data_IF_665299193818
#
_entry.id   IF_665299193818
#
_cell.length_a   1.000
_cell.length_b   1.000
_cell.length_c   1.000
_cell.angle_alpha   90.00
_cell.angle_beta   90.00
_cell.angle_gamma   90.00
#
_symmetry.space_group_name_H-M   'P 1'
#
loop_
_entity.id
_entity.type
_entity.pdbx_description
1 polymer ?
#
# COMPACT_ATOMS: atom_id res chain seq x y z
N UNK A 1 3.69 19.34 37.67
CA UNK A 1 4.30 19.68 37.01
C UNK A 1 5.50 18.22 37.21
N UNK A 2 5.53 17.82 36.65
CA UNK A 2 6.73 16.61 36.66
C UNK A 2 7.63 16.63 35.26
N UNK A 3 8.76 16.61 35.78
CA UNK A 3 9.73 16.56 34.39
C UNK A 3 9.32 15.10 33.84
N UNK A 4 9.66 15.52 32.12
CA UNK A 4 9.63 14.68 31.15
C UNK A 4 11.12 13.95 31.87
N UNK A 5 10.60 12.67 32.02
CA UNK A 5 12.31 11.80 32.01
C UNK A 5 12.54 11.01 30.20
N UNK A 6 12.63 11.81 29.14
CA UNK A 6 13.35 11.29 28.09
C UNK A 6 13.97 9.76 28.39
N UNK A 7 13.68 8.65 28.30
CA UNK A 7 13.92 7.54 28.14
C UNK A 7 15.24 7.00 27.17
N UNK A 8 16.44 7.01 27.56
CA UNK A 8 17.16 7.11 25.86
C UNK A 8 17.63 5.55 25.50
N UNK A 9 17.00 4.75 26.41
CA UNK A 9 16.87 3.61 26.13
C UNK A 9 15.53 2.39 26.69
N UNK A 10 15.54 1.80 25.78
CA UNK A 10 14.36 0.99 25.94
C UNK A 10 14.27 -0.42 26.34
N UNK A 11 13.57 -0.70 27.73
CA UNK A 11 13.42 -2.23 27.77
C UNK A 11 12.28 -3.08 27.80
N UNK A 12 12.11 -4.11 27.80
CA UNK A 12 10.75 -4.90 27.83
C UNK A 12 10.29 -4.61 29.14
N UNK A 13 8.64 -4.47 29.03
CA UNK A 13 8.10 -4.13 30.02
C UNK A 13 7.76 -2.60 29.95
N UNK A 14 8.58 -2.17 29.44
CA UNK A 14 8.94 -0.47 29.67
C UNK A 14 7.28 -0.38 29.01
N UNK A 15 6.24 1.06 29.70
CA UNK A 15 5.38 1.42 29.79
C UNK A 15 5.29 2.77 28.95
N UNK A 16 4.93 3.05 28.06
CA UNK A 16 4.35 4.68 27.59
C UNK A 16 3.14 4.93 27.45
N UNK A 17 2.83 6.09 27.60
CA UNK A 17 1.61 7.08 27.71
C UNK A 17 1.52 7.41 26.12
N UNK A 18 0.37 7.10 25.25
CA UNK A 18 0.68 7.98 23.87
C UNK A 18 -0.77 8.76 24.12
N UNK A 19 -0.36 10.28 23.59
CA UNK A 19 -2.03 11.36 23.23
C UNK A 19 -2.81 10.57 22.10
N UNK A 20 -3.55 10.86 22.17
CA UNK A 20 -4.98 10.33 21.35
C UNK A 20 -5.02 11.87 20.89
N UNK A 21 -6.38 11.93 19.41
CA UNK A 21 -6.69 12.97 18.79
C UNK A 21 -7.25 13.87 19.31
N UNK A 22 -8.01 13.07 20.33
CA UNK A 22 -9.41 13.61 21.20
C UNK A 22 -8.74 14.18 22.51
N UNK A 23 -7.44 14.41 22.89
CA UNK A 23 -7.26 14.97 23.74
C UNK A 23 -6.80 13.69 25.12
N UNK A 24 -7.16 12.75 24.97
CA UNK A 24 -7.15 11.68 25.77
C UNK A 24 -5.84 10.99 25.95
N UNK A 25 -5.53 10.21 26.21
CA UNK A 25 -4.52 9.19 26.80
C UNK A 25 -4.86 7.82 26.51
N UNK A 26 -4.19 6.78 25.37
CA UNK A 26 -3.61 5.52 25.66
C UNK A 26 -2.79 5.16 26.30
N UNK A 27 -2.06 4.25 26.06
CA UNK A 27 -1.08 3.34 26.67
C UNK A 27 -0.59 2.08 26.13
N UNK A 28 1.20 1.85 25.86
CA UNK A 28 1.27 1.18 25.21
C UNK A 28 2.31 0.52 25.71
N UNK A 29 2.84 -0.89 25.66
CA UNK A 29 3.74 -1.58 26.35
C UNK A 29 5.15 -2.18 25.83
N UNK A 30 5.99 -2.24 25.95
CA UNK A 30 6.94 -2.95 24.86
C UNK A 30 7.14 -4.78 25.26
N UNK A 31 6.77 -5.72 24.68
CA UNK A 31 6.82 -6.86 25.06
C UNK A 31 8.31 -7.75 24.39
N UNK A 32 8.99 -7.21 22.96
CA UNK A 32 9.92 -7.57 23.46
C UNK A 32 10.45 -6.70 22.24
N UNK A 33 11.95 -7.05 21.98
CA UNK A 33 13.13 -6.19 21.03
C UNK A 33 13.61 -7.04 20.27
N UNK A 34 13.69 -6.76 19.08
CA UNK A 34 15.39 -7.78 18.27
C UNK A 34 15.95 -6.65 17.75
N UNK A 35 17.16 -6.33 17.88
CA UNK A 35 17.49 -5.51 17.79
C UNK A 35 16.85 -4.03 17.97
N UNK A 36 17.10 -3.02 16.94
CA UNK A 36 15.89 -2.04 16.75
C UNK A 36 14.75 -1.63 16.51
N UNK A 37 14.04 -3.61 16.55
CA UNK A 37 12.83 -3.16 16.43
C UNK A 37 11.95 -3.81 17.73
N UNK A 38 11.07 -3.49 18.03
CA UNK A 38 9.76 -3.48 19.23
C UNK A 38 8.96 -4.71 19.05
N UNK A 39 8.37 -5.16 19.66
CA UNK A 39 6.95 -6.04 19.62
C UNK A 39 6.59 -4.81 20.84
N UNK A 40 5.23 -4.03 20.22
CA UNK A 40 4.32 -3.38 20.84
C UNK A 40 3.01 -3.50 20.84
N UNK A 41 2.65 -4.04 22.98
CA UNK A 41 1.58 -4.55 23.08
C UNK A 41 0.45 -3.03 23.57
N UNK A 42 -0.53 -2.59 22.35
CA UNK A 42 -1.53 -1.63 23.22
C UNK A 42 -2.32 -2.47 24.41
N UNK A 43 -2.69 -1.38 24.82
CA UNK A 43 -3.42 -1.51 26.37
C UNK A 43 -4.75 -1.56 26.17
N UNK A 44 -5.73 -1.90 26.71
CA UNK A 44 -7.27 -1.14 26.73
C UNK A 44 -7.78 0.25 27.74
N UNK A 45 -6.34 0.70 28.08
CA UNK A 45 -6.05 1.85 28.96
C UNK A 45 -6.57 3.23 27.89
N UNK A 46 -7.79 4.20 27.93
CA UNK A 46 -8.23 4.97 27.51
C UNK A 46 -8.89 6.36 28.61
N UNK A 47 -8.47 7.25 28.82
CA UNK A 47 -8.83 8.33 29.80
C UNK A 47 -8.12 9.72 29.79
N UNK A 48 -8.44 10.95 30.33
CA UNK A 48 -8.21 12.02 29.81
C UNK A 48 -7.10 12.49 30.95
N UNK A 49 -6.61 11.60 31.51
CA UNK A 49 -5.69 11.78 32.28
C UNK A 49 -4.32 10.77 31.95
N UNK A 50 -3.29 11.33 32.11
CA UNK A 50 -1.92 10.34 32.29
C UNK A 50 -2.14 8.75 33.34
N UNK A 51 -2.20 7.55 32.87
CA UNK A 51 -2.44 6.44 33.80
C UNK A 51 -1.17 6.30 34.65
N UNK A 52 -1.72 6.15 35.98
CA UNK A 52 -0.84 5.62 37.36
C UNK A 52 -0.24 4.45 36.43
N UNK A 53 1.15 4.46 36.65
CA UNK A 53 1.61 2.60 36.35
C UNK A 53 1.17 1.50 37.06
N UNK A 54 0.39 1.94 38.35
CA UNK A 54 -0.62 0.91 38.92
C UNK A 54 -1.68 0.87 38.49
N UNK A 55 -2.21 1.22 37.66
CA UNK A 55 -3.39 1.57 36.59
C UNK A 55 -3.30 -0.27 35.89
N UNK A 56 -4.53 -1.49 36.18
CA UNK A 56 -4.63 -2.73 36.32
C UNK A 56 -4.91 -3.02 34.39
N UNK A 57 -5.60 -1.99 34.18
CA UNK A 57 -5.25 -1.90 32.48
C UNK A 57 -4.23 -2.26 31.88
N UNK A 58 -2.82 -1.62 32.42
CA UNK A 58 -1.93 -1.38 32.02
C UNK A 58 -1.28 -3.26 31.97
N UNK A 59 -0.92 -3.85 32.31
CA UNK A 59 -1.28 -5.53 32.44
C UNK A 59 -1.76 -6.46 31.39
N UNK A 60 -3.31 -5.37 30.75
CA UNK A 60 -3.47 -6.33 29.79
C UNK A 60 -3.11 -6.12 28.25
N UNK A 61 -4.15 -6.73 27.42
CA UNK A 61 -4.28 -6.75 25.88
C UNK A 61 -5.32 -6.05 25.76
N UNK A 62 -5.43 -5.14 24.57
CA UNK A 62 -6.33 -5.27 24.02
C UNK A 62 -6.73 -5.70 23.03
N UNK A 63 -8.28 -6.23 22.87
CA UNK A 63 -8.89 -7.10 21.81
C UNK A 63 -9.65 -6.06 20.82
N UNK A 64 -8.95 -6.33 19.48
CA UNK A 64 -9.58 -5.36 18.56
C UNK A 64 -11.07 -6.53 17.70
N UNK A 65 -11.77 -5.39 17.53
CA UNK A 65 -13.22 -6.17 17.05
C UNK A 65 -13.89 -5.45 15.72
N UNK A 66 -12.88 -4.10 15.21
CA UNK A 66 -13.13 -3.05 14.01
C UNK A 66 -13.03 -4.35 12.73
N UNK A 67 -14.18 -3.45 12.06
CA UNK A 67 -14.12 -3.81 10.54
C UNK A 67 -13.85 -5.89 10.59
N UNK A 68 -12.64 -5.99 10.17
CA UNK A 68 -11.95 -7.26 9.53
C UNK A 68 -11.50 -8.18 11.25
N UNK A 69 -11.43 -7.65 12.38
CA UNK A 69 -10.54 -7.84 13.38
C UNK A 69 -11.71 -8.59 14.27
N UNK A 70 -11.45 -9.62 14.03
CA UNK A 70 -12.64 -10.62 15.30
C UNK A 70 -11.49 -11.40 16.33
N UNK A 71 -11.71 -10.45 17.35
CA UNK A 71 -11.31 -10.12 18.94
C UNK A 71 -9.59 -10.94 18.90
N UNK A 72 -9.02 -10.15 17.92
CA UNK A 72 -7.61 -10.13 17.90
C UNK A 72 -7.03 -8.98 19.13
N UNK A 73 -5.57 -9.58 19.34
CA UNK A 73 -4.46 -8.63 20.36
C UNK A 73 -3.97 -7.78 19.43
N UNK A 74 -4.60 -6.36 20.15
CA UNK A 74 -3.73 -5.48 19.57
C UNK A 74 -2.12 -5.39 19.90
N UNK A 75 -1.59 -6.16 18.79
CA UNK A 75 0.23 -6.12 18.78
C UNK A 75 0.78 -5.99 17.24
N UNK A 76 1.91 -5.49 17.40
CA UNK A 76 2.34 -5.08 16.20
C UNK A 76 4.13 -4.46 17.06
N UNK A 77 4.97 -5.19 15.70
CA UNK A 77 6.02 -4.97 15.20
C UNK A 77 6.15 -3.52 14.43
N UNK A 78 7.60 -2.64 15.41
CA UNK A 78 7.96 -1.17 14.95
C UNK A 78 9.21 -1.16 14.91
N UNK A 79 9.51 -0.13 13.82
CA UNK A 79 11.21 -0.16 13.72
C UNK A 79 11.45 1.36 14.78
N UNK A 80 12.98 1.38 14.70
CA UNK A 80 13.44 2.91 14.76
C UNK A 80 13.36 3.16 16.24
N UNK A 81 13.34 4.82 16.92
CA UNK A 81 13.67 5.05 18.19
C UNK A 81 12.03 5.61 18.88
N UNK A 82 12.28 5.14 20.21
CA UNK A 82 10.87 5.99 20.63
C UNK A 82 10.69 7.14 20.06
N UNK A 83 9.56 7.07 19.96
CA UNK A 83 8.78 9.15 19.59
C UNK A 83 8.93 9.86 20.42
N UNK A 84 9.28 10.84 20.34
CA UNK A 84 9.67 12.49 21.53
C UNK A 84 8.12 12.65 22.14
N UNK A 85 6.98 11.63 21.47
CA UNK A 85 5.53 12.37 21.09
C UNK A 85 5.16 11.44 22.77
N UNK A 86 5.73 10.16 22.96
CA UNK A 86 5.25 9.51 23.70
C UNK A 86 5.84 9.50 25.20
N UNK A 87 4.78 9.34 26.14
CA UNK A 87 5.40 9.58 27.71
C UNK A 87 5.91 8.35 27.94
N UNK A 88 7.22 8.07 28.73
CA UNK A 88 8.05 7.02 29.47
C UNK A 88 6.60 7.10 30.99
N UNK A 89 6.05 6.19 31.41
CA UNK A 89 5.08 6.23 32.86
C UNK A 89 5.74 5.19 33.70
N UNK A 90 6.72 4.09 33.30
CA UNK A 90 7.28 3.03 34.45
C UNK A 90 7.70 1.95 33.33
N UNK A 91 7.99 1.09 34.28
CA UNK A 91 8.08 -0.53 33.69
C UNK A 91 6.97 -1.54 34.52
N UNK A 92 6.43 -2.33 33.64
CA UNK A 92 5.17 -3.46 34.37
C UNK A 92 6.31 -4.69 33.27
N UNK A 93 6.51 -5.73 34.30
CA UNK A 93 7.34 -7.15 34.38
C UNK A 93 6.52 -8.24 33.30
N UNK A 94 6.69 -8.37 32.06
CA UNK A 94 5.45 -9.56 31.36
C UNK A 94 5.41 -10.41 32.43
N UNK A 95 4.28 -11.17 31.97
CA UNK A 95 3.53 -12.13 32.51
C UNK A 95 4.05 -13.33 31.61
N UNK A 96 4.08 -14.85 32.04
CA UNK A 96 4.27 -15.91 30.90
C UNK A 96 4.16 -15.89 30.41
N UNK A 97 2.59 -15.76 30.03
CA UNK A 97 2.08 -15.46 28.74
C UNK A 97 2.24 -14.56 27.71
N UNK A 98 2.28 -13.00 28.00
CA UNK A 98 2.80 -12.10 27.50
C UNK A 98 4.51 -12.02 26.61
N UNK A 99 5.00 -13.29 27.68
CA UNK A 99 6.30 -13.53 26.82
C UNK A 99 6.62 -14.75 26.15
N UNK A 100 5.19 -15.78 25.46
CA UNK A 100 5.01 -16.89 24.47
C UNK A 100 4.41 -16.11 23.75
N UNK A 101 4.09 -14.34 23.57
CA UNK A 101 3.41 -14.01 22.41
C UNK A 101 4.33 -13.98 21.39
N UNK A 102 3.85 -14.38 19.91
CA UNK A 102 3.95 -13.99 18.80
C UNK A 102 3.27 -13.47 18.18
N UNK A 103 4.10 -12.26 16.71
CA UNK A 103 3.37 -11.39 16.14
C UNK A 103 4.10 -11.32 15.45
N UNK A 104 2.70 -11.49 13.81
CA UNK A 104 3.37 -11.37 12.55
C UNK A 104 2.77 -10.25 11.63
N UNK A 105 2.03 -9.61 12.46
CA UNK A 105 2.03 -7.40 12.19
C UNK A 105 3.32 -6.84 12.29
N UNK A 106 3.61 -6.26 11.23
CA UNK A 106 4.59 -4.85 11.35
C UNK A 106 4.04 -4.08 10.82
N UNK A 107 4.41 -2.69 11.48
CA UNK A 107 4.33 -1.55 11.40
C UNK A 107 5.80 -0.74 10.78
N UNK A 108 5.55 0.26 9.99
CA UNK A 108 6.93 0.94 9.50
C UNK A 108 7.67 1.23 11.15
N UNK A 109 7.41 2.64 11.28
CA UNK A 109 8.67 2.93 12.11
C UNK A 109 7.08 3.35 13.91
N UNK A 110 8.34 3.19 14.52
CA UNK A 110 7.57 3.79 15.96
C UNK A 110 7.86 5.27 16.12
N UNK A 111 6.17 5.28 15.40
CA UNK A 111 5.73 7.01 15.04
C UNK A 111 4.43 7.15 16.58
N UNK A 112 4.02 8.20 16.42
CA UNK A 112 3.46 9.39 17.29
C UNK A 112 1.99 7.71 17.17
N UNK A 113 2.04 7.40 16.37
CA UNK A 113 0.38 6.93 15.73
C UNK A 113 0.17 5.86 16.47
N UNK A 114 1.44 4.87 16.92
CA UNK A 114 1.70 3.56 17.90
C UNK A 114 0.73 3.73 19.19
N UNK A 115 -0.27 3.29 19.28
CA UNK A 115 -1.26 2.77 20.30
C UNK A 115 -2.08 3.87 19.75
N UNK A 116 -2.53 4.37 19.02
CA UNK A 116 -3.85 4.81 18.35
C UNK A 116 -5.04 4.06 18.49
N UNK A 117 -4.32 2.58 18.10
CA UNK A 117 -5.61 1.49 18.15
C UNK A 117 -6.55 1.10 19.19
N UNK A 118 -6.50 1.78 20.51
CA UNK A 118 -7.24 1.88 21.77
C UNK A 118 -8.41 2.78 21.31
N UNK A 119 -8.18 4.09 20.40
CA UNK A 119 -8.99 5.24 20.34
C UNK A 119 -9.40 4.69 19.23
N UNK A 120 -9.25 3.84 18.36
CA UNK A 120 -10.08 3.28 17.00
C UNK A 120 -11.27 2.61 17.60
N UNK A 121 -10.62 1.50 18.74
CA UNK A 121 -11.31 0.50 19.25
C UNK A 121 -12.47 1.20 20.06
N UNK A 122 -12.19 1.99 20.64
CA UNK A 122 -13.43 2.96 21.93
C UNK A 122 -13.99 3.54 20.20
N UNK A 123 -13.78 4.18 19.32
CA UNK A 123 -14.57 4.78 18.67
C UNK A 123 -15.65 3.76 18.19
N UNK A 124 -14.92 2.48 17.70
CA UNK A 124 -15.69 1.13 16.76
C UNK A 124 -16.98 0.76 18.24
N UNK A 125 -16.96 1.03 19.47
CA UNK A 125 -17.31 0.23 20.54
C UNK A 125 -18.56 1.56 21.07
N UNK A 126 -18.15 2.59 21.00
CA UNK A 126 -19.39 3.68 21.08
C UNK A 126 -19.41 4.94 20.46
N UNK A 127 -18.61 5.19 19.47
CA UNK A 127 -18.80 6.22 18.08
C UNK A 127 -19.06 5.79 17.09
N UNK A 128 -19.78 4.46 16.56
CA UNK A 128 -19.58 3.80 15.59
C UNK A 128 -20.05 4.45 14.07
N UNK A 129 -21.56 5.50 14.34
CA UNK A 129 -22.49 5.67 13.36
C UNK A 129 -20.96 6.94 12.96
N UNK A 130 -20.96 7.23 13.65
CA UNK A 130 -20.04 8.88 13.72
C UNK A 130 -18.62 8.37 12.72
N UNK A 131 -17.75 7.46 13.36
CA UNK A 131 -16.55 6.99 12.83
C UNK A 131 -16.76 6.25 11.40
N UNK A 132 -17.84 5.52 11.03
CA UNK A 132 -18.53 5.09 9.69
C UNK A 132 -18.27 6.35 8.94
N UNK A 133 -18.97 7.17 8.92
CA UNK A 133 -19.45 8.85 8.44
C UNK A 133 -18.15 8.79 7.72
N UNK A 134 -17.15 9.11 8.95
CA UNK A 134 -15.97 10.25 8.62
C UNK A 134 -15.52 9.11 7.37
N UNK A 135 -15.07 7.94 7.47
CA UNK A 135 -14.53 6.92 6.92
C UNK A 135 -15.30 7.38 5.61
N UNK A 136 -16.68 7.25 5.48
CA UNK A 136 -17.04 7.14 4.05
C UNK A 136 -16.68 8.65 3.34
N UNK A 137 -17.12 9.52 4.12
CA UNK A 137 -16.95 10.77 4.05
C UNK A 137 -15.23 10.82 3.05
N UNK A 138 -14.32 10.45 3.85
CA UNK A 138 -12.49 10.48 3.82
C UNK A 138 -12.79 10.03 2.16
N UNK A 139 -12.97 8.75 1.92
CA UNK A 139 -12.99 7.69 0.78
C UNK A 139 -13.57 8.66 -0.27
N UNK A 140 -15.04 9.03 -0.14
CA UNK A 140 -15.69 9.93 -1.41
C UNK A 140 -14.49 11.14 -1.44
N UNK A 141 -14.36 11.55 -0.54
CA UNK A 141 -12.92 12.87 -0.58
C UNK A 141 -12.00 12.55 -1.79
N UNK A 142 -11.29 11.31 -1.49
CA UNK A 142 -10.12 10.67 -2.01
C UNK A 142 -10.58 10.05 -3.55
N UNK A 143 -11.70 9.69 -3.57
CA UNK A 143 -12.31 8.95 -4.74
C UNK A 143 -12.56 10.74 -5.81
N UNK A 144 -12.88 11.57 -5.32
CA UNK A 144 -13.37 12.82 -5.89
C UNK A 144 -12.21 13.48 -6.26
N UNK A 145 -11.00 13.75 -5.41
CA UNK A 145 -10.26 14.27 -5.84
C UNK A 145 -9.02 13.56 -7.05
N UNK A 146 -9.19 11.91 -6.71
CA UNK A 146 -8.76 11.23 -8.06
C UNK A 146 -9.62 11.36 -9.08
N UNK A 147 -11.05 11.51 -9.38
CA UNK A 147 -11.56 11.88 -10.56
C UNK A 147 -11.41 13.27 -10.71
N UNK A 148 -10.99 13.90 -10.23
CA UNK A 148 -10.41 15.59 -10.51
C UNK A 148 -9.29 15.85 -10.94
N UNK A 149 -8.13 14.70 -10.75
CA UNK A 149 -6.94 14.48 -10.81
C UNK A 149 -6.96 14.57 -12.68
N UNK A 150 -6.40 15.59 -12.88
CA UNK A 150 -5.75 15.70 -14.46
C UNK A 150 -4.92 14.57 -15.57
N UNK A 151 -5.47 13.49 -15.94
CA UNK A 151 -4.98 12.32 -16.00
C UNK A 151 -4.07 12.69 -17.58
N UNK A 152 -3.07 13.45 -17.58
CA UNK A 152 -2.29 13.63 -18.52
C UNK A 152 -0.68 13.45 -18.33
N UNK A 153 -0.10 12.45 -19.24
CA UNK A 153 1.11 12.29 -18.77
C UNK A 153 1.99 13.22 -18.64
N UNK A 154 3.07 13.18 -17.77
CA UNK A 154 4.01 14.60 -18.05
C UNK A 154 5.34 14.15 -18.86
N UNK A 155 6.64 14.18 -18.70
CA UNK A 155 7.06 13.42 -19.95
C UNK A 155 7.63 12.07 -20.51
N UNK A 156 7.52 12.18 -21.54
CA UNK A 156 7.33 10.55 -21.46
C UNK A 156 8.31 10.76 -22.30
N UNK A 157 9.04 9.24 -22.55
CA UNK A 157 10.09 8.56 -23.22
C UNK A 157 9.89 8.37 -25.01
N UNK A 158 10.36 8.96 -25.75
CA UNK A 158 10.15 8.93 -27.29
C UNK A 158 10.10 7.29 -27.46
N UNK A 159 8.87 7.37 -28.60
CA UNK A 159 7.99 6.23 -28.54
C UNK A 159 9.17 4.83 -29.43
N UNK A 160 9.98 5.15 -29.92
CA UNK A 160 11.49 4.34 -30.70
C UNK A 160 11.78 3.87 -29.73
N UNK A 161 12.16 4.69 -28.78
CA UNK A 161 13.16 4.56 -27.65
C UNK A 161 12.68 3.40 -26.64
N UNK A 162 11.10 3.65 -26.43
CA UNK A 162 10.27 2.87 -25.56
C UNK A 162 9.98 1.46 -26.28
N UNK A 163 9.53 1.90 -27.03
CA UNK A 163 9.03 0.04 -27.86
C UNK A 163 10.68 -0.41 -27.75
N UNK A 164 11.80 -0.27 -28.38
CA UNK A 164 12.99 -1.05 -28.06
C UNK A 164 13.36 -1.43 -26.84
N UNK A 165 12.75 -0.94 -25.86
CA UNK A 165 13.11 -1.36 -24.39
C UNK A 165 12.20 -2.85 -24.58
N UNK A 166 10.67 -2.58 -24.96
CA UNK A 166 9.70 -3.27 -25.08
C UNK A 166 10.00 -4.77 -25.42
N UNK A 167 10.66 -4.48 -26.46
CA UNK A 167 11.49 -5.58 -27.54
C UNK A 167 12.36 -6.39 -27.35
N UNK A 168 12.84 -6.22 -26.00
CA UNK A 168 13.85 -7.05 -24.94
C UNK A 168 13.31 -7.76 -24.26
N UNK A 169 11.77 -7.98 -24.07
CA UNK A 169 11.10 -9.08 -23.29
C UNK A 169 11.48 -10.84 -23.99
N UNK A 170 12.04 -10.86 -23.10
CA UNK A 170 12.54 -12.27 -23.75
C UNK A 170 11.46 -13.50 -23.09
N UNK A 171 10.62 -13.87 -24.07
CA UNK A 171 9.24 -14.54 -24.19
C UNK A 171 9.83 -16.23 -24.48
N UNK A 172 10.43 -16.95 -23.76
CA UNK A 172 10.79 -17.99 -23.90
C UNK A 172 9.98 -18.91 -23.16
N UNK A 173 9.54 -20.20 -23.42
CA UNK A 173 8.90 -21.61 -23.37
C UNK A 173 9.52 -21.63 -21.66
N UNK A 174 10.89 -21.82 -21.40
CA UNK A 174 11.74 -22.22 -20.29
C UNK A 174 12.01 -20.84 -19.36
N UNK A 175 11.55 -19.94 -19.58
CA UNK A 175 12.02 -18.52 -18.78
C UNK A 175 10.62 -18.42 -18.07
N UNK A 176 10.88 -18.33 -16.71
CA UNK A 176 10.04 -17.67 -15.68
C UNK A 176 9.27 -15.85 -15.95
N UNK A 177 8.85 -15.83 -15.55
CA UNK A 177 8.00 -14.18 -15.60
C UNK A 177 8.98 -13.23 -15.24
N UNK A 178 9.89 -13.43 -14.13
CA UNK A 178 11.07 -12.62 -14.16
C UNK A 178 12.32 -12.45 -15.37
N UNK A 179 12.51 -13.87 -15.43
CA UNK A 179 13.51 -14.09 -16.34
C UNK A 179 12.95 -13.71 -17.63
N UNK A 180 11.80 -13.01 -17.60
CA UNK A 180 11.34 -12.67 -19.28
C UNK A 180 11.53 -11.09 -19.26
N UNK A 181 11.66 -10.57 -18.05
CA UNK A 181 12.09 -8.64 -18.11
C UNK A 181 13.54 -8.23 -17.80
N UNK A 182 14.06 -9.76 -17.30
CA UNK A 182 15.44 -9.36 -17.32
C UNK A 182 16.07 -8.66 -18.18
N UNK A 183 16.11 -8.34 -19.47
CA UNK A 183 16.85 -7.92 -20.38
C UNK A 183 16.08 -6.38 -20.73
N UNK A 184 15.38 -5.95 -20.13
CA UNK A 184 14.60 -5.01 -20.33
C UNK A 184 14.87 -4.54 -19.16
N UNK A 185 14.75 -4.64 -18.11
CA UNK A 185 15.28 -4.08 -16.73
C UNK A 185 16.49 -3.81 -16.88
N UNK A 186 17.56 -4.64 -17.71
CA UNK A 186 19.10 -4.60 -17.32
C UNK A 186 19.52 -3.18 -18.22
N UNK A 187 18.64 -3.25 -19.87
CA UNK A 187 19.24 -2.28 -20.43
C UNK A 187 18.35 -0.79 -19.99
N UNK A 188 17.12 -0.52 -19.19
CA UNK A 188 16.46 0.79 -18.49
C UNK A 188 17.12 0.66 -17.44
N UNK A 189 17.75 -0.27 -16.59
CA UNK A 189 18.48 0.39 -15.81
C UNK A 189 19.92 1.32 -15.91
N UNK A 190 20.45 0.97 -16.90
CA UNK A 190 21.72 1.96 -17.56
C UNK A 190 21.14 3.31 -18.20
N UNK A 191 19.68 3.61 -18.72
CA UNK A 191 19.44 4.70 -18.37
C UNK A 191 19.82 5.36 -16.92
N UNK A 192 19.30 7.09 -17.68
CA UNK A 192 19.57 7.96 -16.25
C UNK A 192 17.67 7.58 -15.37
N UNK A 193 18.17 7.96 -14.41
CA UNK A 193 16.67 8.29 -13.28
C UNK A 193 15.63 8.92 -14.10
N UNK A 194 16.03 10.07 -14.43
CA UNK A 194 15.03 10.56 -15.57
C UNK A 194 14.25 9.73 -16.75
N UNK A 195 15.46 9.10 -17.31
CA UNK A 195 14.61 7.93 -18.81
C UNK A 195 13.70 6.91 -17.82
N UNK A 196 14.24 6.66 -17.01
CA UNK A 196 13.42 5.41 -16.39
C UNK A 196 11.47 6.18 -15.40
N UNK A 197 12.03 7.19 -15.30
CA UNK A 197 10.27 8.09 -15.14
C UNK A 197 9.69 8.15 -16.54
N UNK A 198 10.55 8.62 -17.31
CA UNK A 198 9.86 9.05 -18.53
C UNK A 198 9.38 7.77 -19.21
N UNK A 199 9.91 6.64 -19.08
CA UNK A 199 9.69 4.98 -19.68
C UNK A 199 8.20 4.98 -18.61
N UNK A 200 8.36 5.20 -17.56
CA UNK A 200 7.12 4.72 -16.59
C UNK A 200 6.17 5.54 -17.19
N UNK A 201 6.07 7.16 -17.51
CA UNK A 201 4.86 7.66 -18.05
C UNK A 201 4.28 7.48 -19.43
N UNK A 202 5.63 6.66 -20.30
CA UNK A 202 4.92 6.23 -21.45
C UNK A 202 4.17 4.74 -21.35
N UNK A 203 4.77 4.18 -20.72
CA UNK A 203 3.50 2.93 -20.31
C UNK A 203 2.76 3.00 -19.26
N UNK A 204 2.60 3.73 -18.38
CA UNK A 204 1.36 4.53 -17.56
C UNK A 204 -0.12 5.01 -18.83
N UNK A 205 0.46 5.73 -19.88
CA UNK A 205 -0.10 6.43 -21.03
C UNK A 205 -0.53 5.63 -21.67
N UNK A 206 0.17 4.44 -22.30
CA UNK A 206 -0.41 3.53 -23.33
C UNK A 206 -1.31 2.51 -22.50
N UNK A 207 -1.26 2.40 -21.25
CA UNK A 207 -2.02 1.19 -20.56
C UNK A 207 -3.62 2.14 -20.22
N UNK A 208 -3.21 3.36 -19.70
CA UNK A 208 -4.70 4.14 -20.00
C UNK A 208 -5.31 4.32 -21.19
N UNK A 209 -4.62 4.80 -22.23
CA UNK A 209 -5.48 4.29 -23.69
C UNK A 209 -6.16 3.21 -23.87
N UNK A 210 -5.87 2.25 -23.36
CA UNK A 210 -6.07 1.09 -23.34
C UNK A 210 -7.77 0.66 -22.32
N UNK A 211 -8.07 1.31 -21.32
CA UNK A 211 -8.79 1.23 -20.41
C UNK A 211 -10.09 1.92 -20.75
N UNK A 212 -10.56 1.32 -21.47
CA UNK A 212 -12.01 2.10 -21.86
C UNK A 212 -13.26 0.27 -22.02
N UNK A 213 -14.46 0.77 -21.77
CA UNK A 213 -15.13 -0.15 -21.63
C UNK A 213 -15.48 -0.78 -23.13
N UNK A 214 -14.62 -0.26 -24.14
CA UNK A 214 -15.04 -1.42 -25.39
C UNK A 214 -13.80 -2.12 -25.18
N UNK A 215 -12.80 -1.95 -25.20
CA UNK A 215 -11.76 -2.45 -24.96
C UNK A 215 -12.24 -3.98 -23.39
N UNK A 216 -12.50 -3.37 -22.52
CA UNK A 216 -13.03 -4.21 -21.27
C UNK A 216 -14.25 -5.65 -21.98
N UNK A 217 -15.17 -5.12 -23.08
CA UNK A 217 -15.98 -5.66 -23.53
C UNK A 217 -15.61 -6.65 -24.22
N UNK A 218 -14.03 -6.58 -24.52
CA UNK A 218 -13.35 -7.76 -25.72
C UNK A 218 -12.34 -8.35 -25.06
N UNK A 219 -12.67 -8.94 -23.42
CA UNK A 219 -11.62 -9.59 -23.00
C UNK A 219 -12.10 -11.59 -22.98
N UNK A 220 -12.71 -11.80 -23.72
CA UNK A 220 -13.21 -13.49 -23.46
C UNK A 220 -14.58 -13.40 -22.73
N UNK A 221 -14.16 -14.54 -21.95
CA UNK A 221 -15.03 -15.35 -20.80
C UNK A 221 -15.22 -13.99 -19.93
N UNK A 222 -14.01 -13.51 -19.08
CA UNK A 222 -14.16 -12.17 -17.89
C UNK A 222 -14.68 -11.06 -18.82
N UNK A 223 -15.27 -10.64 -19.96
CA UNK A 223 -15.58 -9.46 -20.45
C UNK A 223 -16.64 -8.99 -19.96
N UNK A 224 -16.66 -7.40 -19.29
CA UNK A 224 -17.21 -6.65 -19.21
C UNK A 224 -18.70 -6.58 -19.63
N UNK A 225 -19.55 -7.10 -18.82
CA UNK A 225 -21.16 -6.85 -19.27
C UNK A 225 -21.63 -5.64 -18.03
N UNK A 226 -22.44 -4.99 -18.26
CA UNK A 226 -23.21 -4.00 -17.67
C UNK A 226 -24.86 -4.41 -17.25
N UNK A 227 -25.04 -5.38 -18.50
CA UNK A 227 -26.21 -6.10 -18.37
C UNK A 227 -26.51 -7.02 -17.29
N UNK A 228 -25.80 -7.87 -17.72
CA UNK A 228 -25.54 -9.31 -16.68
C UNK A 228 -25.21 -9.23 -15.17
N UNK A 229 -24.10 -8.17 -14.88
CA UNK A 229 -23.61 -7.73 -13.71
C UNK A 229 -23.20 -9.20 -13.51
N UNK A 230 -22.63 -9.54 -14.62
CA UNK A 230 -21.26 -10.46 -14.22
C UNK A 230 -19.97 -10.23 -13.23
N UNK A 231 -19.20 -10.97 -12.78
CA UNK A 231 -17.90 -10.91 -12.31
C UNK A 231 -17.15 -10.18 -13.03
N UNK A 232 -16.20 -9.27 -13.30
CA UNK A 232 -15.99 -8.19 -14.12
C UNK A 232 -14.39 -7.84 -12.66
N UNK A 233 -13.67 -8.59 -13.20
CA UNK A 233 -11.71 -8.29 -12.37
C UNK A 233 -11.09 -6.79 -13.16
N UNK A 234 -11.27 -6.47 -12.37
CA UNK A 234 -10.47 -4.97 -12.80
C UNK A 234 -9.10 -5.54 -12.74
N UNK A 235 -8.20 -6.02 -12.18
CA UNK A 235 -7.19 -6.45 -11.96
C UNK A 235 -6.61 -7.19 -13.40
N UNK A 236 -7.31 -7.97 -13.70
CA UNK A 236 -7.42 -8.89 -14.96
C UNK A 236 -7.59 -7.99 -16.28
N UNK A 237 -8.55 -7.51 -16.43
CA UNK A 237 -8.25 -6.31 -17.41
C UNK A 237 -6.91 -5.72 -17.70
N UNK A 238 -6.46 -4.87 -16.39
CA UNK A 238 -5.07 -4.51 -16.45
C UNK A 238 -3.75 -5.27 -16.73
N UNK A 239 -3.83 -6.95 -16.44
CA UNK A 239 -3.11 -7.61 -16.89
C UNK A 239 -3.47 -7.83 -18.54
N UNK A 240 -4.67 -8.23 -18.61
CA UNK A 240 -4.61 -8.32 -20.79
C UNK A 240 -4.34 -6.88 -21.29
N UNK A 241 -4.41 -5.78 -20.77
CA UNK A 241 -3.91 -4.47 -21.46
C UNK A 241 -2.11 -4.81 -21.28
N UNK A 242 -1.71 -5.12 -20.45
CA UNK A 242 0.09 -5.09 -20.53
C UNK A 242 0.39 -6.33 -21.01
N UNK A 243 -0.51 -7.32 -21.43
CA UNK A 243 -0.17 -8.24 -22.34
C UNK A 243 0.16 -7.56 -23.89
N UNK A 244 -0.90 -6.95 -24.24
CA UNK A 244 -0.85 -5.55 -25.15
C UNK A 244 0.40 -5.36 -25.37
N UNK A 245 0.31 -4.33 -24.96
CA UNK A 245 2.18 -3.69 -25.03
C UNK A 245 2.82 -4.40 -24.75
N UNK A 246 3.05 -6.04 -23.97
CA UNK A 246 4.40 -6.70 -23.96
C UNK A 246 3.88 -7.31 -25.58
N UNK A 247 3.34 -7.37 -25.94
CA UNK A 247 3.46 -8.62 -27.71
C UNK A 247 4.18 -7.11 -28.12
N UNK A 248 4.18 -5.72 -27.82
CA UNK A 248 4.25 -5.09 -29.09
C UNK A 248 3.99 -3.97 -29.83
N UNK A 249 4.68 -3.15 -30.28
CA UNK A 249 4.05 -1.90 -30.79
C UNK A 249 2.76 -2.39 -31.89
N UNK A 250 3.19 -3.10 -32.83
CA UNK A 250 2.01 -3.76 -33.97
C UNK A 250 0.73 -3.66 -32.95
N UNK A 251 0.69 -4.49 -32.17
CA UNK A 251 0.09 -5.23 -31.59
C UNK A 251 -1.07 -3.97 -30.35
N UNK A 252 -0.17 -3.41 -29.87
CA UNK A 252 -0.59 -2.29 -29.59
C UNK A 252 -1.58 -1.03 -30.28
N UNK A 253 -0.69 -1.05 -31.61
CA UNK A 253 -1.35 0.36 -32.36
C UNK A 253 -2.89 -0.47 -33.37
N UNK A 254 -2.68 -1.63 -33.58
CA UNK A 254 -4.03 -2.45 -33.93
C UNK A 254 -5.05 -2.85 -32.82
N UNK A 255 -4.89 -3.28 -31.43
CA UNK A 255 -5.66 -3.07 -30.51
C UNK A 255 -6.40 -1.78 -29.95
N UNK A 256 -5.76 -0.98 -29.72
CA UNK A 256 -6.21 0.88 -29.34
C UNK A 256 -7.08 1.00 -30.82
N UNK A 257 -7.40 0.64 -32.30
CA UNK A 257 -7.76 1.23 -33.13
C UNK A 257 -9.05 -0.03 -33.18
N UNK A 258 -8.94 -0.98 -32.38
CA UNK A 258 -9.86 -2.61 -32.76
C UNK A 258 -9.90 -2.96 -31.03
N UNK A 259 -11.35 -2.26 -30.49
CA UNK A 259 -11.00 -3.79 -29.24
C UNK A 259 -11.13 -5.19 -29.12
N UNK A 260 -11.46 -5.59 -30.76
CA UNK A 260 -11.97 -6.50 -30.83
C UNK A 260 -10.22 -7.82 -30.96
N UNK A 261 -9.48 -7.26 -30.86
CA UNK A 261 -8.24 -7.55 -30.88
C UNK A 261 -7.31 -7.72 -29.21
N UNK A 262 -8.31 -7.37 -28.21
CA UNK A 262 -7.96 -7.51 -27.04
C UNK A 262 -7.55 -8.77 -26.84
N UNK A 263 -6.85 -9.44 -26.00
CA UNK A 263 -6.53 -10.79 -26.22
C UNK A 263 -7.33 -11.56 -24.94
N UNK A 264 -7.83 -13.00 -25.04
CA UNK A 264 -9.12 -13.10 -24.83
C UNK A 264 -8.57 -14.45 -23.54
N UNK A 265 -6.93 -14.42 -23.29
CA UNK A 265 -6.87 -15.79 -22.25
C UNK A 265 -5.29 -14.96 -22.05
N UNK A 266 -4.68 -14.27 -22.21
CA UNK A 266 -3.31 -13.89 -22.20
C UNK A 266 -2.89 -12.60 -21.56
N UNK A 267 -2.42 -12.48 -20.02
CA UNK A 267 -1.97 -11.38 -19.32
C UNK A 267 -0.63 -11.58 -19.11
N UNK A 268 -0.28 -10.39 -18.52
CA UNK A 268 1.16 -9.94 -18.36
C UNK A 268 1.16 -9.38 -17.37
N UNK A 269 0.77 -9.48 -16.17
CA UNK A 269 0.65 -8.38 -14.88
C UNK A 269 2.16 -8.18 -14.59
N UNK A 270 3.33 -8.85 -15.05
CA UNK A 270 4.86 -8.79 -14.54
C UNK A 270 5.38 -7.53 -15.35
N UNK A 271 4.60 -6.88 -16.42
CA UNK A 271 5.28 -5.54 -16.89
C UNK A 271 4.93 -4.42 -16.12
N UNK A 272 4.65 -3.89 -15.16
CA UNK A 272 4.47 -3.20 -14.29
C UNK A 272 5.26 -2.76 -13.17
N UNK A 273 6.03 -4.06 -12.96
CA UNK A 273 7.33 -4.12 -12.08
C UNK A 273 8.57 -3.27 -13.05
N UNK A 274 8.51 -3.29 -14.18
CA UNK A 274 10.05 -3.05 -14.99
C UNK A 274 10.41 -2.03 -14.46
N UNK A 275 10.29 -0.97 -14.79
CA UNK A 275 10.06 0.49 -14.29
C UNK A 275 10.92 0.89 -12.81
N UNK A 276 10.31 0.45 -11.95
CA UNK A 276 10.28 -0.19 -10.78
C UNK A 276 11.99 -0.39 -10.46
N UNK A 277 11.79 -1.65 -10.83
CA UNK A 277 12.92 -2.72 -10.64
C UNK A 277 13.89 -2.27 -11.64
N UNK A 278 13.88 -1.45 -12.26
CA UNK A 278 15.26 -1.07 -13.05
C UNK A 278 15.74 0.61 -12.09
N UNK A 279 14.57 1.16 -11.72
CA UNK A 279 15.34 2.19 -10.72
C UNK A 279 15.51 0.93 -9.39
N UNK A 280 15.16 0.20 -8.40
CA UNK A 280 16.26 -0.02 -7.47
C UNK A 280 17.16 -0.74 -8.08
N UNK A 281 17.57 -1.91 -9.34
CA UNK A 281 18.76 -2.16 -9.56
C UNK A 281 19.76 -1.19 -9.65
N UNK A 282 19.31 0.27 -10.23
CA UNK A 282 20.31 1.28 -10.49
C UNK A 282 20.71 2.12 -8.83
N UNK A 283 19.98 2.41 -8.69
CA UNK A 283 20.23 3.09 -6.85
C UNK A 283 20.02 2.57 -6.14
N UNK A 284 19.58 1.24 -6.05
CA UNK A 284 19.72 0.30 -4.12
C UNK A 284 18.12 1.63 -3.38
N UNK A 285 17.72 1.46 -4.32
CA UNK A 285 16.58 2.63 -3.34
C UNK A 285 15.08 2.07 -4.30
N UNK A 286 13.72 2.62 -3.03
CA UNK A 286 12.83 2.38 -3.73
C UNK A 286 12.03 3.16 -4.65
N UNK A 287 11.33 2.89 -5.54
CA UNK A 287 11.26 4.05 -7.24
C UNK A 287 9.47 4.81 -6.33
N UNK A 288 9.39 5.64 -5.94
CA UNK A 288 8.79 6.15 -5.42
C UNK A 288 8.70 7.46 -6.50
N UNK A 289 7.78 6.79 -7.58
CA UNK A 289 7.06 7.71 -8.53
C UNK A 289 6.08 7.83 -8.81
N UNK A 290 5.11 9.00 -8.72
CA UNK A 290 3.47 8.86 -9.55
C UNK A 290 3.81 9.26 -10.44
N UNK A 291 2.95 8.65 -11.95
CA UNK A 291 2.50 8.97 -12.92
C UNK A 291 1.80 10.26 -13.21
N UNK A 292 1.66 10.79 -14.22
CA UNK A 292 0.68 12.25 -15.14
C UNK A 292 -0.76 11.35 -15.29
N UNK A 293 -0.59 10.10 -15.28
CA UNK A 293 -1.76 9.30 -16.08
C UNK A 293 -1.73 7.65 -15.26
N UNK A 294 -2.93 7.87 -14.45
CA UNK A 294 -3.38 6.03 -13.83
C UNK A 294 -3.44 5.41 -14.63
N UNK A 295 -2.83 4.43 -14.21
CA UNK A 295 -3.16 3.12 -15.51
C UNK A 295 -4.15 1.74 -14.92
N UNK A 296 -4.71 2.31 -13.42
CA UNK A 296 -5.49 1.23 -13.33
C UNK A 296 -6.84 1.20 -13.65
N UNK A 297 -7.78 -0.16 -13.92
CA UNK A 297 -8.86 0.25 -14.65
C UNK A 297 -9.45 1.14 -13.92
N UNK A 298 -10.50 2.01 -15.19
CA UNK A 298 -11.60 2.79 -14.60
C UNK A 298 -10.76 4.41 -13.99
N UNK A 299 -9.49 4.26 -14.58
CA UNK A 299 -8.78 5.82 -14.43
C UNK A 299 -9.22 6.66 -15.56
N UNK A 300 -9.60 6.25 -16.72
CA UNK A 300 -9.48 6.57 -18.16
C UNK A 300 -11.52 7.50 -17.64
N UNK A 301 -11.72 7.85 -17.46
CA UNK A 301 -13.23 8.39 -16.45
C UNK A 301 -13.76 8.70 -18.10
N UNK A 302 -13.27 8.93 -19.09
CA UNK A 302 -13.95 9.49 -20.70
C UNK A 302 -13.86 8.60 -21.43
N UNK A 303 -13.04 6.79 -21.36
CA UNK A 303 -13.54 6.09 -22.25
C UNK A 303 -14.63 4.57 -21.07
N UNK A 304 -14.71 5.37 -20.12
CA UNK A 304 -15.99 4.17 -19.38
C UNK A 304 -17.40 4.71 -19.99
N UNK A 305 -17.09 6.37 -19.94
CA UNK A 305 -18.85 7.02 -19.85
C UNK A 305 -19.18 7.77 -18.97
#
# INVERSE_FOLDING_TARGET
MAKEKSKNTVSIGDVFAVSLPDGRYGAIKVANQIDNSYLIITTPYIGTEIPSIENELLGEILRQNRFFYNNDKALIWVDGKVPKEVIYIGNIPLSSNERKIRCNAFGDKWDKTVGMVVFLEWRWEYDRENFEKEIQEEERRIEEQYRKRSQKPKKMMKDETFWSIISLLNFNDENDEEEILEPAINALAKMSVKDIKEFEEALSYKLYLLDTKEHAQNIGEYSYDEETQGYFSADLFLYFRCSVIAEGKECFELTIKNPQNMPKDNSFEPLLSLASEAYTKRTGKDFEYITGCDYESFSNVEGWG
#
